data_IF_107782962461
#
_entry.id   IF_107782962461
#
_cell.length_a   1.000
_cell.length_b   1.000
_cell.length_c   1.000
_cell.angle_alpha   90.00
_cell.angle_beta   90.00
_cell.angle_gamma   90.00
#
_symmetry.space_group_name_H-M   'P 1'
#
loop_
_entity.id
_entity.type
_entity.pdbx_description
1 polymer ?
#
# COMPACT_ATOMS: atom_id res chain seq x y z
N UNK A 1 -32.90 -11.84 -13.75
CA UNK A 1 -32.00 -11.17 -13.82
C UNK A 1 -32.66 -9.45 -14.06
N UNK A 2 -33.96 -9.43 -13.39
CA UNK A 2 -34.88 -8.04 -13.94
C UNK A 2 -35.42 -7.28 -12.55
N UNK A 3 -35.04 -8.15 -11.68
CA UNK A 3 -35.90 -7.21 -10.43
C UNK A 3 -34.36 -6.75 -9.48
N UNK A 4 -33.02 -6.70 -9.57
CA UNK A 4 -32.68 -5.80 -8.62
C UNK A 4 -32.54 -4.76 -8.99
N UNK A 5 -32.51 -3.83 -10.67
CA UNK A 5 -32.64 -2.43 -10.75
C UNK A 5 -34.09 -1.85 -10.19
N UNK A 6 -35.09 -3.16 -10.45
CA UNK A 6 -36.48 -1.85 -9.59
C UNK A 6 -36.52 -1.91 -8.35
N UNK A 7 -36.06 -2.84 -7.35
CA UNK A 7 -35.70 -2.60 -6.43
C UNK A 7 -34.50 -1.58 -5.60
N UNK A 8 -33.52 -1.41 -6.84
CA UNK A 8 -32.61 -0.38 -5.87
C UNK A 8 -33.63 0.99 -6.46
N UNK A 9 -33.92 1.39 -7.58
CA UNK A 9 -35.03 2.58 -8.29
C UNK A 9 -35.81 2.89 -6.94
N UNK A 10 -36.46 1.90 -6.05
CA UNK A 10 -37.54 2.21 -5.62
C UNK A 10 -36.17 3.16 -3.96
N UNK A 11 -35.25 2.77 -3.85
CA UNK A 11 -34.19 3.29 -3.41
C UNK A 11 -34.22 5.12 -3.40
N UNK A 12 -35.29 6.35 -3.48
CA UNK A 12 -35.30 7.16 -3.55
C UNK A 12 -33.81 8.16 -3.58
N UNK A 13 -32.73 8.05 -2.80
CA UNK A 13 -31.91 8.51 -2.22
C UNK A 13 -30.47 8.15 -3.19
N UNK A 14 -30.32 7.00 -3.40
CA UNK A 14 -29.41 6.46 -4.16
C UNK A 14 -29.62 6.34 -5.67
N UNK A 15 -31.15 6.62 -6.20
CA UNK A 15 -31.67 6.74 -7.38
C UNK A 15 -31.54 8.41 -7.44
N UNK A 16 -31.67 9.20 -6.72
CA UNK A 16 -31.99 10.88 -6.94
C UNK A 16 -30.13 11.21 -6.65
N UNK A 17 -29.47 10.92 -6.13
CA UNK A 17 -28.40 11.44 -5.45
C UNK A 17 -27.30 10.82 -5.94
N UNK A 18 -26.68 9.23 -6.51
CA UNK A 18 -25.60 8.38 -6.36
C UNK A 18 -24.75 8.56 -5.54
N UNK A 19 -25.17 8.94 -4.10
CA UNK A 19 -24.40 9.04 -3.19
C UNK A 19 -24.98 7.31 -1.78
N UNK A 20 -23.89 7.28 -1.47
CA UNK A 20 -23.88 6.21 -0.20
C UNK A 20 -22.46 6.10 0.38
N UNK A 21 -22.69 5.41 1.51
CA UNK A 21 -21.91 5.65 2.72
C UNK A 21 -20.73 5.66 2.82
N UNK A 22 -19.82 5.07 1.97
CA UNK A 22 -18.73 4.62 1.85
C UNK A 22 -18.11 5.86 0.45
N UNK A 23 -19.21 6.25 0.06
CA UNK A 23 -18.60 7.83 -0.99
C UNK A 23 -18.65 9.09 -0.73
N UNK A 24 -19.67 8.88 0.50
CA UNK A 24 -20.03 10.16 1.09
C UNK A 24 -18.95 11.31 2.05
N UNK A 25 -19.29 12.45 1.94
CA UNK A 25 -18.40 12.97 2.61
C UNK A 25 -18.67 12.95 3.73
N UNK A 26 -16.89 13.21 4.63
CA UNK A 26 -16.78 13.21 5.71
C UNK A 26 -17.55 13.72 7.33
N UNK A 27 -19.17 13.61 7.18
CA UNK A 27 -20.05 14.12 8.31
C UNK A 27 -19.62 12.64 9.22
N UNK A 28 -19.74 13.44 10.48
CA UNK A 28 -19.17 12.96 11.85
C UNK A 28 -20.31 11.30 12.01
N UNK A 29 -21.78 11.32 11.56
CA UNK A 29 -22.36 10.03 11.44
C UNK A 29 -21.69 8.95 10.56
N UNK A 30 -21.37 9.42 9.35
CA UNK A 30 -20.88 8.46 8.82
C UNK A 30 -19.13 8.09 8.78
N UNK A 31 -18.83 8.92 9.33
CA UNK A 31 -17.11 8.52 9.82
C UNK A 31 -18.02 7.21 11.21
N UNK A 32 -19.11 7.40 11.89
CA UNK A 32 -18.68 6.31 13.07
C UNK A 32 -19.68 5.10 12.50
N UNK A 33 -20.68 5.43 11.50
CA UNK A 33 -21.16 4.28 10.48
C UNK A 33 -19.77 2.97 10.37
N UNK A 34 -19.06 3.78 9.28
CA UNK A 34 -17.74 3.29 8.85
C UNK A 34 -16.54 2.65 9.70
N UNK A 35 -16.28 3.15 10.61
CA UNK A 35 -15.63 2.66 11.74
C UNK A 35 -16.93 1.80 12.53
N UNK A 36 -18.08 1.63 12.73
CA UNK A 36 -18.60 0.67 13.39
C UNK A 36 -18.62 -0.75 12.33
N UNK A 37 -18.74 -0.24 10.91
CA UNK A 37 -18.88 -1.97 10.05
C UNK A 37 -17.17 -2.06 9.99
N UNK A 38 -15.95 -1.84 9.99
CA UNK A 38 -15.26 -2.40 10.07
C UNK A 38 -15.09 -2.80 11.32
N UNK A 39 -15.19 -2.91 12.61
CA UNK A 39 -15.58 -3.17 13.43
C UNK A 39 -15.86 -4.13 13.74
N UNK A 40 -17.21 -4.58 13.00
CA UNK A 40 -17.86 -5.42 13.08
C UNK A 40 -17.37 -6.60 11.94
N UNK A 41 -17.28 -6.09 11.15
CA UNK A 41 -16.63 -7.56 9.98
C UNK A 41 -15.11 -8.27 10.61
N UNK A 42 -14.37 -6.88 11.40
CA UNK A 42 -13.09 -7.40 12.31
C UNK A 42 -14.04 -8.74 13.32
N UNK A 43 -14.69 -8.39 14.07
CA UNK A 43 -15.15 -9.34 15.04
C UNK A 43 -15.60 -10.85 14.43
N UNK A 44 -16.72 -10.37 13.60
CA UNK A 44 -17.35 -11.20 13.03
C UNK A 44 -16.43 -12.54 13.01
N UNK A 45 -15.04 -12.34 12.13
CA UNK A 45 -13.96 -12.80 11.75
C UNK A 45 -13.44 -13.42 12.76
N UNK A 46 -12.64 -12.93 13.56
CA UNK A 46 -12.43 -13.22 15.16
C UNK A 46 -12.97 -14.31 15.62
N UNK A 47 -14.65 -14.03 15.72
CA UNK A 47 -15.43 -14.96 16.54
C UNK A 47 -15.90 -16.18 15.94
N UNK A 48 -15.06 -16.12 14.47
CA UNK A 48 -15.39 -17.23 13.39
C UNK A 48 -14.56 -17.92 13.40
N UNK A 49 -13.26 -17.28 13.73
CA UNK A 49 -12.07 -18.01 14.02
C UNK A 49 -11.72 -19.16 15.48
N UNK A 50 -12.33 -18.12 16.37
CA UNK A 50 -12.47 -18.74 18.07
C UNK A 50 -13.37 -19.83 18.03
N UNK A 51 -14.08 -20.15 17.32
CA UNK A 51 -15.26 -21.08 17.21
C UNK A 51 -14.89 -22.45 15.88
N UNK A 52 -14.01 -21.54 15.57
CA UNK A 52 -13.74 -22.81 14.58
C UNK A 52 -14.48 -23.30 13.10
N UNK A 53 -15.28 -22.62 12.56
CA UNK A 53 -16.29 -21.86 12.09
C UNK A 53 -15.64 -21.50 10.63
N UNK A 54 -15.09 -20.75 10.85
CA UNK A 54 -14.18 -19.93 9.83
C UNK A 54 -13.09 -21.02 8.87
N UNK A 55 -13.23 -22.40 9.52
CA UNK A 55 -11.99 -23.21 8.39
C UNK A 55 -13.72 -24.42 8.00
N UNK A 56 -14.62 -24.25 7.98
CA UNK A 56 -15.75 -25.12 7.56
C UNK A 56 -15.84 -24.86 6.30
N UNK A 57 -16.88 -25.90 5.64
CA UNK A 57 -16.37 -26.00 4.12
C UNK A 57 -17.98 -24.61 3.65
N UNK A 58 -18.51 -23.73 4.72
CA UNK A 58 -19.78 -23.53 4.66
C UNK A 58 -19.87 -22.13 4.54
N UNK A 59 -19.77 -21.54 6.07
CA UNK A 59 -19.54 -20.36 6.37
C UNK A 59 -18.77 -19.82 5.52
N UNK A 60 -17.04 -19.71 5.55
CA UNK A 60 -16.00 -18.96 5.17
C UNK A 60 -16.38 -18.70 2.92
N UNK A 61 -16.83 -20.54 2.82
CA UNK A 61 -17.18 -20.25 1.42
C UNK A 61 -18.57 -19.39 0.51
N UNK A 62 -19.90 -19.58 1.80
CA UNK A 62 -20.55 -18.92 0.91
C UNK A 62 -20.68 -17.64 1.32
N UNK A 63 -19.92 -16.78 2.51
CA UNK A 63 -19.44 -15.56 2.55
C UNK A 63 -18.25 -15.04 1.81
N UNK A 64 -17.19 -15.39 1.38
CA UNK A 64 -16.31 -14.84 0.89
C UNK A 64 -17.00 -14.79 -1.11
N UNK A 65 -17.76 -15.61 -1.35
CA UNK A 65 -18.77 -16.02 -2.35
C UNK A 65 -19.60 -14.91 -2.57
N UNK A 66 -20.32 -14.78 -1.63
CA UNK A 66 -21.28 -13.34 -1.31
C UNK A 66 -20.51 -12.04 -1.96
N UNK A 67 -19.77 -12.27 -0.94
CA UNK A 67 -18.68 -10.56 -1.25
C UNK A 67 -18.12 -10.51 -2.63
N UNK A 68 -17.68 -11.62 -3.33
CA UNK A 68 -16.98 -11.67 -4.33
C UNK A 68 -18.59 -11.28 -5.40
N UNK A 69 -19.53 -11.82 -5.86
CA UNK A 69 -20.60 -11.87 -6.16
C UNK A 69 -20.93 -10.51 -5.96
N UNK A 70 -21.14 -9.75 -5.13
CA UNK A 70 -21.08 -7.92 -4.93
C UNK A 70 -20.13 -6.87 -5.17
N UNK A 71 -19.15 -7.73 -5.09
CA UNK A 71 -17.63 -6.91 -5.78
C UNK A 71 -18.00 -7.25 -7.21
N UNK A 72 -18.55 -7.78 -8.31
CA UNK A 72 -18.82 -8.30 -9.40
C UNK A 72 -20.48 -7.61 -9.88
N UNK A 73 -20.62 -7.04 -9.02
CA UNK A 73 -21.82 -6.15 -9.07
C UNK A 73 -22.12 -4.94 -10.30
N UNK A 74 -22.99 -5.01 -11.28
CA UNK A 74 -22.63 -3.26 -11.73
C UNK A 74 -23.13 -2.68 -11.55
N UNK A 75 -23.94 -2.40 -10.66
CA UNK A 75 -23.96 -1.49 -9.18
C UNK A 75 -22.99 -0.49 -8.38
N UNK A 76 -21.92 0.76 -8.91
CA UNK A 76 -21.49 0.61 -8.43
C UNK A 76 -20.98 1.21 -6.49
N UNK A 77 -22.46 1.32 -6.15
CA UNK A 77 -22.57 1.30 -4.67
C UNK A 77 -22.32 -0.01 -3.78
N UNK A 78 -22.82 -0.88 -4.62
CA UNK A 78 -22.86 -1.86 -3.78
C UNK A 78 -21.50 -2.60 -4.16
N UNK A 79 -21.02 -2.58 -5.59
CA UNK A 79 -19.80 -2.92 -5.94
C UNK A 79 -17.65 -2.31 -4.61
N UNK A 80 -18.70 -0.77 -4.54
CA UNK A 80 -17.38 0.01 -3.87
C UNK A 80 -18.18 -0.89 -2.30
N UNK A 81 -18.93 -0.85 -1.79
CA UNK A 81 -19.20 -1.33 -0.36
C UNK A 81 -18.08 -3.00 -0.57
N UNK A 82 -18.51 -3.56 -1.43
CA UNK A 82 -17.77 -5.19 -1.54
C UNK A 82 -16.29 -5.15 -1.08
N UNK A 83 -15.98 -4.26 -2.14
CA UNK A 83 -14.29 -3.85 -2.15
C UNK A 83 -14.14 -3.43 -0.83
N UNK A 84 -14.80 -2.63 0.06
CA UNK A 84 -14.15 -2.17 1.16
C UNK A 84 -14.35 -3.16 2.50
N UNK A 85 -15.15 -4.06 2.11
CA UNK A 85 -15.60 -5.07 2.89
C UNK A 85 -14.58 -6.56 2.98
N UNK A 86 -14.30 -6.43 1.49
CA UNK A 86 -13.31 -7.70 1.44
C UNK A 86 -11.70 -7.42 2.24
N UNK A 87 -11.28 -6.28 1.95
CA UNK A 87 -10.52 -5.30 2.36
C UNK A 87 -9.97 -5.70 3.80
N UNK A 88 -11.18 -4.84 4.43
CA UNK A 88 -11.35 -5.05 6.03
C UNK A 88 -11.14 -6.94 6.73
N UNK A 89 -12.11 -7.46 5.84
CA UNK A 89 -11.82 -8.97 6.20
C UNK A 89 -10.53 -9.74 5.60
N UNK A 90 -10.26 -8.81 4.68
CA UNK A 90 -8.80 -9.82 4.64
C UNK A 90 -7.33 -9.22 5.37
N UNK A 91 -7.94 -7.72 5.65
CA UNK A 91 -6.66 -7.68 6.81
C UNK A 91 -7.06 -8.03 7.85
N UNK A 92 -8.26 -8.57 8.42
CA UNK A 92 -8.47 -9.30 9.80
C UNK A 92 -7.88 -10.83 9.77
N UNK A 93 -8.01 -11.33 8.27
CA UNK A 93 -7.76 -12.59 8.09
C UNK A 93 -6.19 -12.68 8.22
N UNK A 94 -5.19 -11.91 7.20
CA UNK A 94 -3.97 -11.75 7.60
C UNK A 94 -3.29 -11.62 9.07
N UNK A 95 -4.23 -10.66 10.08
CA UNK A 95 -3.89 -10.78 11.78
C UNK A 95 -4.42 -11.76 12.42
N UNK A 96 -4.94 -13.06 11.76
CA UNK A 96 -5.16 -13.95 12.68
C UNK A 96 -4.61 -15.03 12.06
N UNK A 97 -4.30 -14.78 10.96
CA UNK A 97 -3.49 -15.96 10.08
C UNK A 97 -1.80 -15.89 10.82
N UNK A 98 -1.08 -14.49 11.17
CA UNK A 98 -0.31 -14.41 11.72
C UNK A 98 -0.42 -15.31 13.29
N UNK A 99 -1.54 -14.47 13.48
CA UNK A 99 -1.33 -14.68 14.95
C UNK A 99 -0.95 -16.24 15.18
N UNK A 100 -1.85 -17.15 14.67
CA UNK A 100 -2.10 -18.38 14.66
C UNK A 100 -0.62 -19.69 13.87
N UNK A 101 0.18 -18.80 13.32
CA UNK A 101 1.47 -19.16 13.24
C UNK A 101 2.66 -18.87 14.31
N UNK A 102 2.42 -17.71 14.81
CA UNK A 102 3.12 -17.36 15.78
C UNK A 102 3.10 -17.88 17.31
N UNK A 103 1.73 -18.02 17.72
CA UNK A 103 1.06 -18.92 18.94
C UNK A 103 1.36 -20.24 18.84
N UNK A 104 1.87 -21.08 17.60
CA UNK A 104 2.71 -22.51 17.84
C UNK A 104 1.47 -23.70 17.53
N UNK A 105 0.58 -24.26 16.88
CA UNK A 105 0.10 -25.05 16.65
C UNK A 105 1.59 -26.45 16.15
N UNK A 106 2.37 -25.51 15.68
CA UNK A 106 3.80 -26.20 15.13
C UNK A 106 4.78 -26.05 15.75
N UNK A 107 5.74 -27.22 16.41
CA UNK A 107 7.03 -27.66 16.65
C UNK A 107 8.36 -27.26 15.46
N UNK A 108 9.49 -26.68 16.15
CA UNK A 108 10.19 -26.34 15.50
C UNK A 108 10.85 -27.14 14.70
N UNK A 109 10.53 -28.70 14.24
CA UNK A 109 11.23 -29.39 13.63
C UNK A 109 10.66 -29.60 12.23
N UNK A 110 9.54 -29.41 11.67
CA UNK A 110 8.81 -29.93 10.60
C UNK A 110 8.10 -28.63 9.70
N UNK A 111 9.02 -27.53 9.99
CA UNK A 111 7.97 -26.48 9.13
C UNK A 111 8.34 -26.23 7.45
N UNK A 112 8.98 -26.83 7.30
CA UNK A 112 8.51 -26.90 5.12
C UNK A 112 7.03 -26.94 4.87
N UNK A 113 6.08 -27.67 5.36
CA UNK A 113 5.32 -28.55 4.87
C UNK A 113 4.03 -27.93 5.15
N UNK A 114 3.83 -28.30 6.66
CA UNK A 114 2.89 -27.63 7.28
C UNK A 114 2.40 -25.70 6.82
N UNK A 115 3.63 -24.81 7.47
CA UNK A 115 3.36 -23.58 6.74
C UNK A 115 3.27 -23.55 5.87
N UNK A 116 3.73 -24.44 4.88
CA UNK A 116 2.99 -23.90 3.72
C UNK A 116 1.62 -24.28 3.30
N UNK A 117 0.67 -25.42 3.70
CA UNK A 117 -0.03 -25.98 3.76
C UNK A 117 -1.30 -24.99 4.14
N UNK A 118 -0.77 -24.59 5.61
CA UNK A 118 -1.69 -23.96 5.72
C UNK A 118 -1.72 -22.39 5.63
N UNK A 119 -0.38 -21.94 5.10
CA UNK A 119 -0.73 -20.84 3.67
C UNK A 119 -1.20 -20.83 2.51
N UNK A 120 -1.31 -22.30 1.93
CA UNK A 120 -1.99 -22.76 1.18
C UNK A 120 -3.89 -22.80 0.99
N UNK A 121 -4.14 -23.02 2.30
CA UNK A 121 -5.78 -22.84 2.43
C UNK A 121 -6.09 -21.57 2.75
N UNK A 122 -4.86 -20.67 3.21
CA UNK A 122 -4.93 -19.36 3.52
C UNK A 122 -4.90 -18.48 2.34
N UNK A 123 -4.07 -19.30 1.55
CA UNK A 123 -4.38 -18.26 0.03
C UNK A 123 -5.45 -18.63 -0.70
N UNK A 124 -6.12 -19.33 -1.19
CA UNK A 124 -7.56 -20.15 -1.34
C UNK A 124 -8.42 -18.68 -1.19
N UNK A 125 -8.81 -18.27 0.54
CA UNK A 125 -8.96 -17.11 0.86
C UNK A 125 -9.23 -16.06 0.30
N UNK A 126 -7.62 -15.55 0.31
CA UNK A 126 -7.25 -14.40 -0.28
C UNK A 126 -6.97 -14.22 -1.75
N UNK A 127 -7.27 -15.17 -2.09
CA UNK A 127 -7.93 -15.45 -3.38
C UNK A 127 -8.69 -15.27 -4.23
N UNK A 128 -9.83 -16.06 -3.02
CA UNK A 128 -11.20 -15.56 -3.10
C UNK A 128 -11.89 -14.39 -3.08
N UNK A 129 -11.27 -13.47 -2.18
CA UNK A 129 -11.38 -11.98 -2.21
C UNK A 129 -10.56 -11.42 -3.46
N UNK A 130 -9.39 -11.83 -4.00
CA UNK A 130 -8.83 -11.36 -4.84
C UNK A 130 -9.61 -10.04 -5.49
N UNK A 131 -9.29 -8.83 -5.33
CA UNK A 131 -10.00 -7.56 -6.23
C UNK A 131 -9.29 -7.52 -7.56
N UNK A 132 -9.68 -8.04 -8.55
CA UNK A 132 -9.11 -7.63 -9.85
C UNK A 132 -9.39 -6.01 -10.09
N UNK A 133 -9.09 -5.19 -9.57
CA UNK A 133 -8.94 -3.94 -9.38
C UNK A 133 -8.74 -2.66 -9.24
N UNK A 134 -8.20 -1.91 -9.89
CA UNK A 134 -7.88 -0.32 -10.14
C UNK A 134 -9.23 0.46 -8.71
N UNK A 135 -10.27 -0.10 -8.71
CA UNK A 135 -11.39 -0.09 -7.60
C UNK A 135 -10.29 0.25 -6.03
N UNK A 136 -10.10 -0.80 -5.95
CA UNK A 136 -9.18 -0.91 -4.36
C UNK A 136 -8.20 0.43 -3.87
N UNK A 137 -7.89 1.18 -5.06
CA UNK A 137 -6.75 2.37 -4.53
C UNK A 137 -7.68 3.63 -4.86
N UNK A 138 -9.15 3.71 -5.20
CA UNK A 138 -10.47 4.57 -4.85
C UNK A 138 -10.53 4.34 -3.28
N UNK A 139 -10.29 4.02 -2.47
CA UNK A 139 -10.11 3.99 -0.73
C UNK A 139 -8.77 4.84 -0.69
N UNK A 140 -7.97 5.02 -1.12
CA UNK A 140 -7.03 5.67 -1.07
C UNK A 140 -5.95 5.99 0.29
N UNK A 141 -5.89 6.65 1.46
CA UNK A 141 -5.37 6.24 2.67
C UNK A 141 -5.81 4.89 3.51
N UNK A 142 -7.11 4.33 3.30
CA UNK A 142 -7.26 3.40 3.90
C UNK A 142 -6.65 2.31 2.81
N UNK A 143 -6.73 2.66 1.61
CA UNK A 143 -5.97 1.27 0.81
C UNK A 143 -4.73 1.26 1.24
N UNK A 144 -3.74 2.33 1.77
CA UNK A 144 -2.67 2.44 2.18
C UNK A 144 -2.11 1.48 3.04
N UNK A 145 -3.28 1.95 4.43
CA UNK A 145 -2.85 1.04 5.66
C UNK A 145 -2.94 -0.31 5.50
N UNK A 146 -3.91 -0.87 4.86
CA UNK A 146 -4.50 -2.31 4.70
C UNK A 146 -3.08 -2.77 4.06
N UNK A 147 -2.76 -2.32 2.84
CA UNK A 147 -1.35 -2.78 2.27
C UNK A 147 -0.42 -3.38 3.14
N UNK A 148 0.43 -1.86 3.88
CA UNK A 148 1.09 -1.67 4.80
C UNK A 148 0.59 -3.17 5.63
N UNK A 149 -0.17 -3.56 6.32
CA UNK A 149 -0.51 -4.32 7.19
C UNK A 149 -0.14 -5.85 6.84
N UNK A 150 -0.62 -5.71 5.60
CA UNK A 150 -0.78 -7.24 4.38
C UNK A 150 0.61 -7.70 4.41
N UNK A 151 1.51 -6.35 3.65
CA UNK A 151 3.27 -6.20 3.57
C UNK A 151 3.50 -7.05 4.59
N UNK A 152 3.24 -6.54 6.11
CA UNK A 152 4.11 -6.32 6.64
C UNK A 152 4.36 -7.49 7.80
N UNK A 153 3.16 -8.50 7.41
CA UNK A 153 3.22 -9.94 7.95
C UNK A 153 3.93 -10.77 6.66
N UNK A 154 3.24 -10.56 5.88
CA UNK A 154 3.31 -12.08 4.25
C UNK A 154 3.66 -10.76 3.11
N UNK A 155 5.07 -10.45 3.35
CA UNK A 155 5.63 -9.70 2.26
C UNK A 155 5.32 -10.85 0.93
N UNK A 156 6.25 -11.80 0.80
CA UNK A 156 6.26 -12.46 -0.53
C UNK A 156 4.77 -12.75 -0.94
N UNK A 157 4.09 -12.86 0.25
CA UNK A 157 2.38 -13.32 -0.62
C UNK A 157 2.09 -11.97 -1.67
N UNK A 158 1.97 -10.57 -0.50
CA UNK A 158 1.60 -9.77 -1.11
C UNK A 158 2.55 -8.55 -1.92
N UNK A 159 4.06 -8.72 -1.86
CA UNK A 159 4.69 -8.47 -2.90
C UNK A 159 4.70 -8.96 -4.40
N UNK A 160 5.17 -10.38 -4.25
CA UNK A 160 5.33 -11.42 -5.35
C UNK A 160 4.10 -12.02 -5.69
N UNK A 161 3.51 -12.86 -4.90
CA UNK A 161 2.38 -13.28 -5.27
C UNK A 161 1.06 -12.74 -5.65
N UNK A 162 1.21 -11.82 -4.77
CA UNK A 162 -0.73 -10.61 -5.56
C UNK A 162 -0.40 -9.68 -6.17
N UNK A 163 1.05 -9.27 -5.56
CA UNK A 163 1.72 -7.38 -6.77
C UNK A 163 0.39 -6.61 -5.84
N UNK A 164 0.56 -6.87 -4.56
CA UNK A 164 -0.47 -6.08 -3.63
C UNK A 164 0.40 -4.69 -3.48
N UNK A 165 1.83 -4.57 -3.41
CA UNK A 165 2.24 -3.44 -3.63
C UNK A 165 2.36 -2.63 -4.43
N UNK A 166 1.61 -2.56 -5.82
CA UNK A 166 1.37 -1.71 -7.00
C UNK A 166 0.23 -0.73 -6.62
N UNK A 167 -0.27 -1.01 -5.66
CA UNK A 167 -1.84 -0.31 -5.34
C UNK A 167 -0.93 0.45 -4.47
N UNK A 168 0.20 0.60 -3.72
CA UNK A 168 0.94 1.86 -3.25
C UNK A 168 1.77 2.72 -4.21
N UNK A 169 2.36 1.38 -5.08
CA UNK A 169 2.79 2.16 -6.61
C UNK A 169 1.51 3.36 -6.67
N UNK A 170 0.55 2.91 -7.07
CA UNK A 170 -0.17 3.55 -8.15
C UNK A 170 -0.83 4.86 -6.95
N UNK A 171 -0.88 4.98 -5.88
CA UNK A 171 -1.35 5.60 -5.20
C UNK A 171 0.07 7.08 -4.77
N UNK A 172 0.87 6.90 -4.90
CA UNK A 172 2.06 8.00 -5.35
C UNK A 172 2.02 8.75 -6.27
N UNK A 173 0.94 8.64 -7.41
CA UNK A 173 0.80 9.55 -8.27
C UNK A 173 -0.83 9.49 -8.21
N UNK A 174 -1.04 9.52 -7.02
CA UNK A 174 -2.69 10.12 -6.27
C UNK A 174 -3.15 11.63 -6.67
N UNK A 175 -4.19 12.22 -6.98
CA UNK A 175 -4.28 13.53 -7.34
C UNK A 175 -3.95 14.47 -6.00
N UNK A 176 -4.68 13.94 -4.50
CA UNK A 176 -4.76 14.21 -3.61
C UNK A 176 -3.16 14.38 -2.56
N UNK A 177 -2.46 15.40 -2.78
CA UNK A 177 -0.88 15.44 -1.59
C UNK A 177 -1.26 14.47 -0.43
N UNK A 178 -2.21 14.50 0.48
CA UNK A 178 -2.37 13.91 1.47
C UNK A 178 -2.36 12.17 1.14
N UNK A 179 -2.62 11.45 -0.11
CA UNK A 179 -2.56 10.58 -0.46
C UNK A 179 -1.48 10.32 -0.82
N UNK A 180 -0.59 11.04 -1.74
CA UNK A 180 1.05 10.47 -2.13
C UNK A 180 1.87 10.99 -1.12
N UNK A 181 1.59 11.85 -0.18
CA UNK A 181 2.88 11.80 1.19
C UNK A 181 2.51 10.49 1.98
N UNK A 182 1.25 9.88 2.51
CA UNK A 182 0.82 8.67 2.97
C UNK A 182 1.56 7.52 2.17
N UNK A 183 1.45 7.48 0.90
CA UNK A 183 1.89 6.01 -0.16
C UNK A 183 3.60 6.17 -0.02
N UNK A 184 4.27 7.36 -0.01
CA UNK A 184 5.40 7.38 -0.04
C UNK A 184 6.05 7.07 1.57
N UNK A 185 5.72 7.81 2.49
CA UNK A 185 5.46 7.44 3.63
C UNK A 185 5.72 5.88 4.15
N UNK A 186 4.47 5.54 4.23
CA UNK A 186 4.43 4.28 4.19
C UNK A 186 5.13 3.34 3.27
N UNK A 187 5.71 3.54 1.97
CA UNK A 187 6.86 2.87 1.29
C UNK A 187 8.23 2.67 1.79
N UNK A 188 8.41 4.06 1.83
CA UNK A 188 9.56 4.42 3.02
C UNK A 188 10.07 3.39 4.25
N UNK A 189 8.95 3.20 5.20
CA UNK A 189 8.80 2.43 6.09
C UNK A 189 9.29 0.50 5.45
N UNK A 190 8.23 0.43 4.39
CA UNK A 190 8.96 -0.71 3.76
C UNK A 190 10.12 -1.06 3.59
N UNK A 191 10.75 -0.15 3.12
CA UNK A 191 12.03 -0.50 2.70
C UNK A 191 13.38 -0.06 3.58
N UNK A 192 12.52 0.57 4.71
CA UNK A 192 13.96 0.49 6.11
C UNK A 192 13.66 -0.76 6.40
N UNK A 193 12.94 -1.72 6.19
CA UNK A 193 12.64 -3.04 6.59
C UNK A 193 13.46 -4.19 6.00
N UNK A 194 14.81 -4.31 6.72
CA UNK A 194 15.67 -5.30 5.91
C UNK A 194 15.34 -6.67 4.59
N UNK A 195 14.08 -7.43 5.76
CA UNK A 195 13.39 -8.50 5.26
C UNK A 195 12.24 -8.50 4.30
N UNK A 196 12.30 -6.96 4.12
CA UNK A 196 11.02 -6.56 3.08
C UNK A 196 11.78 -5.72 1.97
N UNK A 197 12.61 -5.21 2.39
CA UNK A 197 13.41 -4.71 1.19
C UNK A 197 14.10 -5.89 0.35
N UNK A 198 14.89 -6.57 0.96
CA UNK A 198 14.97 -7.39 -0.17
C UNK A 198 14.22 -8.54 -1.12
N UNK A 199 12.73 -8.61 -0.43
CA UNK A 199 12.14 -8.89 -1.48
C UNK A 199 11.57 -7.85 -2.45
N UNK A 200 11.71 -6.27 -2.19
CA UNK A 200 11.24 -4.84 -2.90
C UNK A 200 12.31 -5.39 -4.27
N UNK A 201 13.67 -5.50 -4.08
CA UNK A 201 14.38 -5.06 -5.25
C UNK A 201 14.24 -5.38 -6.07
N UNK A 202 13.87 -6.51 -6.72
CA UNK A 202 13.09 -6.63 -7.99
C UNK A 202 12.36 -5.35 -8.90
N UNK A 203 11.27 -4.62 -7.40
CA UNK A 203 10.12 -3.65 -8.21
C UNK A 203 10.94 -2.52 -7.99
N UNK A 204 12.55 -2.22 -7.13
CA UNK A 204 12.58 -1.21 -6.95
C UNK A 204 13.01 -0.40 -7.80
N UNK A 205 13.19 -0.63 -9.35
CA UNK A 205 13.32 0.27 -10.61
C UNK A 205 12.31 0.98 -10.82
N UNK A 206 10.84 0.51 -10.51
CA UNK A 206 9.49 0.71 -11.43
C UNK A 206 9.00 1.79 -10.18
N UNK A 207 9.37 1.93 -8.97
CA UNK A 207 9.26 2.43 -8.24
C UNK A 207 9.97 4.04 -8.10
N UNK A 208 11.37 3.74 -8.25
CA UNK A 208 12.84 4.55 -8.64
C UNK A 208 12.00 5.89 -10.14
N UNK A 209 11.52 5.08 -11.17
CA UNK A 209 11.21 5.84 -11.92
C UNK A 209 9.73 6.77 -11.30
N UNK A 210 8.66 5.94 -10.54
CA UNK A 210 7.82 6.76 -9.76
C UNK A 210 7.91 7.77 -8.84
N UNK A 211 8.53 7.54 -8.06
CA UNK A 211 9.46 8.57 -7.18
C UNK A 211 9.81 9.81 -8.18
N UNK A 212 11.12 9.46 -8.45
CA UNK A 212 11.61 10.71 -9.42
C UNK A 212 10.79 11.53 -9.93
N UNK A 213 9.48 11.12 -10.05
CA UNK A 213 8.33 12.18 -10.98
C UNK A 213 8.06 13.08 -9.92
N UNK A 214 8.01 12.42 -8.69
CA UNK A 214 7.50 13.91 -7.46
C UNK A 214 8.46 14.15 -6.29
N UNK A 215 9.66 14.47 -7.34
CA UNK A 215 11.21 15.56 -6.77
C UNK A 215 10.64 16.70 -6.61
N UNK A 216 10.05 17.34 -7.66
CA UNK A 216 9.36 18.19 -7.85
C UNK A 216 7.82 18.43 -7.64
N UNK A 217 7.24 18.18 -7.12
CA UNK A 217 5.25 18.06 -6.34
C UNK A 217 4.90 19.55 -6.13
N UNK A 218 3.66 19.50 -6.46
CA UNK A 218 2.77 20.91 -6.38
C UNK A 218 2.70 21.22 -4.54
N UNK A 219 3.12 19.90 -3.84
CA UNK A 219 3.38 19.94 -2.51
C UNK A 219 4.71 19.52 -2.21
N UNK A 220 5.19 20.79 -1.73
CA UNK A 220 6.74 20.82 -1.48
C UNK A 220 6.95 19.47 -0.20
N UNK A 221 5.95 19.03 0.71
CA UNK A 221 6.41 17.90 1.98
C UNK A 221 6.86 17.09 1.23
N UNK A 222 5.79 16.49 0.40
CA UNK A 222 5.71 15.44 -1.30
C UNK A 222 6.73 15.59 -1.65
N UNK A 223 7.70 16.21 -2.26
CA UNK A 223 9.01 16.24 -3.20
C UNK A 223 10.29 16.05 -1.76
N UNK A 224 10.25 16.76 -0.44
CA UNK A 224 10.94 16.36 0.38
C UNK A 224 11.42 14.89 0.66
N UNK A 225 9.74 14.27 0.81
CA UNK A 225 9.44 13.14 1.16
C UNK A 225 10.44 12.39 -0.05
N UNK A 226 9.84 12.64 -0.93
CA UNK A 226 10.31 11.73 -2.34
C UNK A 226 11.65 11.51 -2.79
N UNK A 227 12.59 12.66 -2.54
CA UNK A 227 13.73 13.23 -2.40
C UNK A 227 15.00 12.05 -1.06
N UNK A 228 13.83 12.20 -0.02
CA UNK A 228 14.68 11.35 1.23
C UNK A 228 14.18 10.17 0.65
N UNK A 229 13.37 9.72 0.19
CA UNK A 229 13.03 8.12 -0.11
C UNK A 229 13.98 7.79 -1.03
N UNK A 230 14.41 8.41 -2.36
CA UNK A 230 15.13 7.98 -3.37
C UNK A 230 16.96 8.00 -2.95
N UNK A 231 17.08 8.84 -2.22
CA UNK A 231 18.56 8.93 -1.01
C UNK A 231 18.52 7.74 -1.13
N UNK A 232 17.74 7.19 0.17
CA UNK A 232 17.94 5.54 0.70
C UNK A 232 18.22 4.55 -0.12
N UNK A 233 17.32 4.90 -1.42
CA UNK A 233 17.01 3.99 -2.42
C UNK A 233 18.40 4.10 -3.41
N UNK A 234 18.68 4.96 -3.28
CA UNK A 234 20.57 5.05 -4.27
C UNK A 234 21.50 4.86 -2.95
N UNK A 235 21.37 4.76 -1.91
CA UNK A 235 22.26 4.39 -0.78
C UNK A 235 22.00 2.57 -1.15
N UNK A 236 21.26 1.70 -1.18
CA UNK A 236 20.77 0.14 -1.23
C UNK A 236 21.26 -0.09 -3.09
N UNK A 237 21.21 0.84 -4.05
CA UNK A 237 21.40 0.34 -5.19
C UNK A 237 22.29 1.54 -6.09
N UNK A 238 23.04 2.29 -6.39
CA UNK A 238 24.02 3.38 -7.20
C UNK A 238 22.84 3.12 -8.41
N UNK A 239 22.91 2.10 -8.90
CA UNK A 239 22.30 2.14 -10.31
C UNK A 239 21.26 2.22 -10.68
N UNK A 240 20.42 2.45 -9.25
CA UNK A 240 19.17 3.07 -9.38
C UNK A 240 18.73 4.77 -10.21
N UNK A 241 20.21 5.35 -10.08
CA UNK A 241 20.08 6.76 -10.67
C UNK A 241 20.19 7.28 -11.77
N UNK A 242 19.76 7.81 -12.80
CA UNK A 242 19.91 7.75 -13.95
C UNK A 242 20.50 8.96 -14.03
N UNK A 243 21.53 9.93 -15.38
CA UNK A 243 21.96 10.44 -15.39
C UNK A 243 21.08 11.79 -15.63
N UNK A 244 20.42 11.99 -16.18
CA UNK A 244 18.48 12.83 -16.00
C UNK A 244 18.70 12.85 -14.59
N UNK A 245 17.90 12.03 -13.50
CA UNK A 245 17.76 12.41 -12.28
C UNK A 245 18.33 12.72 -11.58
N UNK A 246 19.31 12.76 -11.83
CA UNK A 246 20.84 13.01 -11.02
C UNK A 246 20.99 14.73 -11.29
N UNK A 247 20.74 15.22 -12.48
CA UNK A 247 21.07 16.74 -13.56
C UNK A 247 19.63 17.24 -12.28
N UNK A 248 18.79 16.55 -12.53
CA UNK A 248 17.41 17.34 -11.49
C UNK A 248 17.93 17.32 -10.16
N UNK A 249 18.51 16.51 -9.61
CA UNK A 249 18.09 16.52 -8.18
C UNK A 249 19.15 17.64 -7.93
N UNK A 250 20.54 17.51 -8.87
CA UNK A 250 21.80 18.76 -8.61
C UNK A 250 21.30 20.29 -8.92
N UNK A 251 20.31 20.48 -9.65
CA UNK A 251 19.39 21.61 -9.78
C UNK A 251 18.66 21.94 -8.72
N UNK A 252 18.06 21.24 -8.09
CA UNK A 252 17.01 21.12 -6.69
C UNK A 252 17.96 21.60 -5.77
N UNK A 253 18.71 21.50 -5.30
CA UNK A 253 20.04 22.20 -4.36
C UNK A 253 19.92 23.70 -4.39
N UNK A 254 19.96 24.02 -5.53
CA UNK A 254 19.48 25.55 -5.88
C UNK A 254 18.17 26.39 -5.59
N UNK A 255 17.20 25.49 -5.59
CA UNK A 255 15.74 25.70 -5.87
C UNK A 255 15.45 27.02 -4.49
N UNK A 256 14.23 27.37 -4.82
CA UNK A 256 14.03 28.71 -3.97
C UNK A 256 13.18 28.18 -3.01
N UNK A 257 12.56 26.83 -2.83
CA UNK A 257 12.17 26.38 -1.72
C UNK A 257 13.00 25.55 -0.82
N UNK A 258 13.60 26.18 0.32
CA UNK A 258 14.43 25.83 1.13
C UNK A 258 14.72 24.15 1.35
N UNK A 259 13.30 24.06 1.81
CA UNK A 259 13.40 22.90 2.51
C UNK A 259 13.56 21.83 0.95
N UNK A 260 13.43 21.77 -0.13
CA UNK A 260 13.54 21.09 -1.57
C UNK A 260 15.41 21.23 -1.31
N UNK A 261 15.66 22.26 -1.57
CA UNK A 261 17.28 22.20 -1.57
C UNK A 261 18.02 21.71 -0.67
N UNK A 262 17.29 21.57 0.68
CA UNK A 262 18.33 20.57 1.70
C UNK A 262 17.99 19.61 1.78
N UNK A 263 16.86 19.02 0.91
CA UNK A 263 16.37 17.11 0.52
C UNK A 263 17.34 17.01 -0.51
N UNK A 264 17.73 17.65 -1.76
CA UNK A 264 18.70 17.31 -2.69
C UNK A 264 20.34 17.87 -2.10
N UNK A 265 19.71 18.42 -1.07
CA UNK A 265 21.79 18.50 -0.58
C UNK A 265 22.24 17.53 -0.27
N UNK A 266 21.10 16.83 0.94
CA UNK A 266 21.50 15.54 2.19
C UNK A 266 21.51 14.33 0.47
N UNK A 267 20.57 14.82 -0.58
CA UNK A 267 20.57 13.33 -1.35
C UNK A 267 22.23 13.44 -2.15
N UNK A 268 22.92 14.41 -2.22
CA UNK A 268 24.39 14.63 -2.68
C UNK A 268 25.32 14.52 -2.06
N UNK A 269 25.57 14.68 -0.58
CA UNK A 269 26.00 14.56 0.33
C UNK A 269 26.47 13.27 0.16
N UNK A 270 25.58 12.47 0.50
CA UNK A 270 25.32 11.06 0.67
C UNK A 270 25.43 10.18 -0.72
N UNK A 271 25.37 10.48 -2.31
CA UNK A 271 25.78 10.00 -3.06
C UNK A 271 27.44 10.02 -3.36
N UNK A 272 28.07 11.63 -3.04
CA UNK A 272 29.46 11.32 -3.02
C UNK A 272 30.18 10.54 -2.48
N UNK A 273 29.25 10.49 -1.17
CA UNK A 273 29.98 9.61 -0.28
C UNK A 273 30.95 10.39 0.82
N UNK A 274 30.18 11.97 0.80
CA UNK A 274 30.86 12.41 1.19
C UNK A 274 31.15 12.80 3.02
N UNK A 275 32.07 12.98 3.48
CA UNK A 275 32.12 12.61 5.02
C UNK A 275 32.29 14.09 5.43
N UNK A 276 31.63 14.67 6.23
CA UNK A 276 31.50 16.06 6.75
C UNK A 276 32.68 16.41 7.29
N UNK A 277 33.76 14.95 7.37
CA UNK A 277 35.20 15.59 7.92
C UNK A 277 36.25 16.04 6.94
N UNK A 278 36.03 16.33 5.64
CA UNK A 278 37.33 16.38 5.08
C UNK A 278 36.12 17.74 3.33
N UNK A 279 35.93 18.90 3.85
CA UNK A 279 35.73 20.30 3.16
C UNK A 279 36.41 20.13 1.48
N UNK A 280 37.91 19.69 1.40
CA UNK A 280 38.26 19.91 0.69
C UNK A 280 37.91 18.69 -0.29
N UNK A 281 37.64 17.83 0.02
CA UNK A 281 37.12 16.58 -1.04
C UNK A 281 35.78 16.91 -1.38
N UNK A 282 35.34 17.97 -1.16
CA UNK A 282 34.10 17.73 -1.21
C UNK A 282 33.72 19.12 -3.14
N UNK A 283 35.00 20.16 -2.59
CA UNK A 283 34.78 21.09 -3.83
C UNK A 283 35.41 20.46 -4.82
N UNK A 284 36.30 19.59 -5.02
CA UNK A 284 37.31 18.41 -5.99
C UNK A 284 36.08 17.43 -6.70
N UNK A 285 35.33 17.18 -5.46
CA UNK A 285 34.08 16.02 -6.19
C UNK A 285 33.00 16.67 -6.74
N UNK A 286 32.98 18.41 -6.58
CA UNK A 286 31.85 19.19 -7.04
C UNK A 286 32.63 19.72 -8.17
N UNK A 287 34.01 20.07 -8.55
CA UNK A 287 34.71 20.40 -9.57
C UNK A 287 34.60 19.64 -10.46
N UNK A 288 34.51 18.08 -10.64
CA UNK A 288 34.99 16.46 -11.89
C UNK A 288 33.63 16.90 -12.07
N UNK A 289 31.90 17.46 -11.50
CA UNK A 289 30.94 17.24 -12.64
C UNK A 289 30.76 18.88 -13.47
N UNK A 290 31.39 20.27 -12.92
CA UNK A 290 31.26 21.07 -13.61
C UNK A 290 32.32 21.14 -15.13
N UNK A 291 32.66 20.28 -15.25
CA UNK A 291 33.60 20.25 -15.92
C UNK A 291 32.90 18.68 -17.41
N UNK A 292 32.52 18.55 -17.46
CA UNK A 292 31.16 17.61 -18.46
C UNK A 292 29.90 18.09 -18.59
#
# INVERSE_FOLDING_TARGET
>A
MMESEDVLNRQETLAKSGKYLFMEPKTQLAKILKTSIYNFLQKLILCAHDREILYDDVFSKQFFTFIKAMSSSNIRAIRHTAVIFAIKILTTLVIVYNKVINEGIYSEEENGVAEQDVLNVRKQDINALRLQDNKVTLMRVECIQEVSIWIKYFPKIFITQLQAINYLHKLITDMSKDVRYAALETFEALVKTPNILAILKVTLSDFSETIGKRFYDVDTKVSVKAIDIFTVFVKQDNSLISPRRFKLLINLVFDKCYPIGEAAAKFLLHYLQINEENEHMILVQLAKFSIK
#
